data_IF_585550251586
#
_entry.id   IF_585550251586
#
_cell.length_a   1.000
_cell.length_b   1.000
_cell.length_c   1.000
_cell.angle_alpha   90.00
_cell.angle_beta   90.00
_cell.angle_gamma   90.00
#
_symmetry.space_group_name_H-M   'P 1'
#
loop_
_entity.id
_entity.type
_entity.pdbx_description
1 polymer ?
#
# COMPACT_ATOMS: atom_id res chain seq x y z
N UNK A 1 -6.65 10.73 -28.33
CA UNK A 1 -5.63 10.80 -27.36
C UNK A 1 -4.50 9.92 -27.28
N UNK A 2 -3.74 10.35 -27.73
CA UNK A 2 -2.47 9.36 -27.44
C UNK A 2 -2.06 8.90 -25.53
N UNK A 3 -1.63 7.80 -25.25
CA UNK A 3 -1.79 7.72 -23.76
C UNK A 3 -0.82 8.96 -23.18
N UNK A 4 0.44 9.53 -24.02
CA UNK A 4 1.11 10.41 -23.54
C UNK A 4 -0.03 11.99 -23.37
N UNK A 5 -0.54 12.01 -23.85
CA UNK A 5 -1.87 13.32 -23.84
C UNK A 5 -2.73 13.34 -22.86
N UNK A 6 -2.70 12.09 -22.24
CA UNK A 6 -3.43 11.98 -21.05
C UNK A 6 -3.15 12.80 -19.47
N UNK A 7 -4.30 13.34 -18.74
CA UNK A 7 -3.99 13.86 -17.31
C UNK A 7 -3.92 13.15 -16.60
N UNK A 8 -3.34 12.40 -15.26
CA UNK A 8 -3.59 11.93 -14.85
C UNK A 8 -3.32 11.80 -12.95
N UNK A 9 -4.05 11.86 -12.16
CA UNK A 9 -4.27 12.00 -11.09
C UNK A 9 -3.63 10.72 -10.23
N UNK A 10 -2.58 11.15 -9.35
CA UNK A 10 -2.24 9.96 -8.17
C UNK A 10 -2.65 10.69 -6.85
N UNK A 11 -3.37 10.34 -6.12
CA UNK A 11 -3.49 10.39 -4.48
C UNK A 11 -2.79 9.99 -3.65
N UNK A 12 -2.26 9.99 -2.13
CA UNK A 12 -1.41 9.70 -1.49
C UNK A 12 0.10 9.39 -2.21
N UNK A 13 0.46 10.54 -3.44
CA UNK A 13 1.23 10.87 -3.88
C UNK A 13 3.00 11.22 -2.95
N UNK A 14 2.59 11.87 -1.73
CA UNK A 14 3.28 12.11 -1.14
C UNK A 14 3.93 10.49 -0.31
N UNK A 15 3.22 9.27 -0.21
CA UNK A 15 3.47 8.20 0.07
C UNK A 15 4.56 7.17 -0.89
N UNK A 16 5.05 6.23 0.01
CA UNK A 16 5.37 4.90 -0.83
C UNK A 16 4.96 4.56 -2.05
N UNK A 17 4.04 4.08 -2.27
CA UNK A 17 3.56 3.65 -3.61
C UNK A 17 3.02 4.90 -4.17
N UNK A 18 2.57 5.56 -4.00
CA UNK A 18 2.37 6.97 -4.92
C UNK A 18 3.17 7.56 -4.86
N UNK A 19 4.94 7.56 -4.82
CA UNK A 19 5.51 8.12 -5.23
C UNK A 19 6.46 7.58 -6.36
N UNK A 20 6.38 6.61 -6.48
CA UNK A 20 6.60 5.18 -7.14
C UNK A 20 5.96 4.98 -8.08
N UNK A 21 4.68 5.34 -8.34
CA UNK A 21 3.55 5.46 -8.85
C UNK A 21 3.47 6.54 -9.91
N UNK A 22 3.68 8.19 -9.85
CA UNK A 22 4.37 9.05 -10.12
C UNK A 22 5.48 8.90 -11.13
N UNK A 23 6.75 8.50 -10.48
CA UNK A 23 8.11 8.10 -11.17
C UNK A 23 7.46 7.43 -12.44
N UNK A 24 6.63 6.34 -12.33
CA UNK A 24 6.34 5.26 -13.26
C UNK A 24 6.10 5.96 -14.42
N UNK A 25 4.67 6.41 -14.01
CA UNK A 25 3.76 7.63 -15.06
C UNK A 25 4.59 8.51 -15.81
N UNK A 26 5.32 9.02 -14.87
CA UNK A 26 6.43 10.41 -15.76
C UNK A 26 7.50 9.89 -16.74
N UNK A 27 7.80 8.71 -16.46
CA UNK A 27 8.89 7.73 -17.42
C UNK A 27 7.86 7.30 -18.55
N UNK A 28 6.78 6.89 -18.65
CA UNK A 28 6.27 6.71 -19.39
C UNK A 28 5.38 7.83 -20.26
N UNK A 29 5.83 9.16 -20.00
CA UNK A 29 5.45 10.57 -20.94
C UNK A 29 3.69 10.63 -20.07
N UNK A 30 3.31 10.22 -19.09
CA UNK A 30 1.89 11.08 -18.75
C UNK A 30 2.23 12.48 -18.23
N UNK A 31 1.55 13.03 -18.08
CA UNK A 31 0.96 14.48 -17.48
C UNK A 31 0.39 13.85 -16.15
N UNK A 32 1.35 14.34 -14.97
CA UNK A 32 1.07 13.95 -13.65
C UNK A 32 0.28 15.25 -12.63
N UNK A 33 -0.40 14.60 -11.90
CA UNK A 33 -0.92 15.42 -10.44
C UNK A 33 -0.49 14.88 -9.82
N UNK A 34 0.18 15.10 -8.72
CA UNK A 34 0.29 14.28 -7.50
C UNK A 34 -0.70 15.26 -6.17
N UNK A 35 -1.21 14.46 -5.35
CA UNK A 35 -2.00 15.04 -3.94
C UNK A 35 -1.85 13.94 -3.28
N UNK A 36 -1.42 14.96 -2.03
CA UNK A 36 -1.64 14.19 -0.21
C UNK A 36 -1.08 15.55 0.21
N UNK A 37 -0.98 14.87 1.82
CA UNK A 37 -0.98 15.75 2.67
C UNK A 37 0.26 16.34 3.09
N UNK A 38 1.12 15.56 2.63
CA UNK A 38 2.68 16.15 2.52
C UNK A 38 3.10 15.97 1.00
N UNK A 39 4.97 16.52 1.29
CA UNK A 39 5.60 16.23 0.27
C UNK A 39 6.14 14.64 0.18
N UNK A 40 6.47 14.13 -0.47
CA UNK A 40 7.52 12.88 -0.38
C UNK A 40 8.44 13.23 0.71
N UNK A 41 8.59 12.48 1.54
CA UNK A 41 9.90 12.69 2.35
C UNK A 41 11.70 12.44 2.26
N UNK A 42 11.48 11.39 1.00
CA UNK A 42 13.13 10.96 1.19
C UNK A 42 13.47 11.61 -0.42
N UNK A 43 12.48 12.12 -1.08
CA UNK A 43 13.07 12.50 -2.67
C UNK A 43 12.14 13.88 -3.09
N UNK A 44 12.14 14.54 -3.92
CA UNK A 44 11.19 15.83 -4.46
C UNK A 44 10.24 14.44 -5.33
N UNK A 45 9.07 15.26 -5.24
CA UNK A 45 8.05 14.62 -6.71
C UNK A 45 8.14 15.12 -8.08
N UNK A 46 8.01 13.61 -8.81
CA UNK A 46 8.49 14.01 -10.29
C UNK A 46 7.02 14.19 -10.92
N UNK A 47 5.71 14.80 -10.21
CA UNK A 47 5.03 15.38 -10.75
C UNK A 47 5.30 16.64 -11.43
N UNK A 48 4.15 16.73 -12.61
CA UNK A 48 4.29 17.89 -13.12
C UNK A 48 3.65 19.24 -12.49
N UNK A 49 2.18 18.58 -11.51
CA UNK A 49 2.07 19.62 -10.47
C UNK A 49 2.04 18.50 -9.11
N UNK A 50 2.23 19.24 -8.02
CA UNK A 50 1.92 18.08 -6.69
C UNK A 50 1.21 20.07 -5.88
N UNK A 51 0.14 19.09 -5.33
CA UNK A 51 -0.80 19.79 -4.78
C UNK A 51 -0.79 19.29 -3.06
N UNK A 52 -0.72 19.87 -2.05
CA UNK A 52 -1.15 19.85 -0.88
C UNK A 52 -2.80 19.54 -0.45
N UNK A 53 -3.39 19.08 -0.27
CA UNK A 53 -4.76 18.74 -0.43
C UNK A 53 -5.67 17.78 0.60
N UNK A 54 -6.78 18.08 1.61
CA UNK A 54 -6.86 17.00 2.76
C UNK A 54 -8.42 17.00 1.57
N UNK A 55 -7.80 15.24 1.59
CA UNK A 55 -9.08 14.91 0.67
C UNK A 55 -10.41 14.27 1.40
N UNK A 56 -10.26 14.13 2.65
CA UNK A 56 -11.44 14.31 3.75
C UNK A 56 -12.62 15.69 3.32
N UNK A 57 -12.02 16.63 2.43
CA UNK A 57 -13.04 17.64 2.49
C UNK A 57 -13.20 17.28 0.93
N UNK A 58 -15.00 17.78 0.61
CA UNK A 58 -15.09 17.34 -0.62
C UNK A 58 -15.01 18.14 -1.40
N UNK A 59 -14.26 19.57 -0.98
CA UNK A 59 -14.28 20.72 -2.13
C UNK A 59 -12.70 20.43 -2.62
N UNK A 60 -11.76 19.60 -1.44
CA UNK A 60 -9.94 19.61 -2.00
C UNK A 60 -10.26 18.12 -3.26
N UNK A 61 -11.40 17.35 -2.95
CA UNK A 61 -11.32 15.93 -3.94
C UNK A 61 -12.05 16.83 -5.16
N UNK A 62 -12.68 17.58 -5.31
CA UNK A 62 -13.06 18.38 -6.63
C UNK A 62 -12.01 18.95 -7.17
N UNK A 63 -10.93 19.38 -6.54
CA UNK A 63 -9.97 20.31 -6.87
C UNK A 63 -8.50 19.49 -7.67
N UNK A 64 -8.67 18.33 -6.52
CA UNK A 64 -7.83 17.05 -7.64
C UNK A 64 -8.26 16.87 -8.45
N UNK A 65 -9.72 16.71 -8.81
CA UNK A 65 -9.94 15.58 -9.64
C UNK A 65 -10.15 16.40 -11.16
N UNK A 66 -10.14 17.89 -10.94
CA UNK A 66 -10.45 19.26 -12.20
C UNK A 66 -9.25 18.94 -13.31
N UNK A 67 -10.04 18.70 -14.25
CA UNK A 67 -9.10 18.84 -15.57
C UNK A 67 -8.03 17.28 -15.87
N UNK A 68 -8.18 16.51 -14.85
CA UNK A 68 -7.79 15.50 -15.34
C UNK A 68 -8.64 13.81 -16.23
N UNK A 69 -8.33 13.07 -16.69
CA UNK A 69 -9.21 12.06 -17.56
C UNK A 69 -9.05 11.00 -16.60
N UNK A 70 -7.99 10.95 -15.54
CA UNK A 70 -7.71 9.20 -14.94
C UNK A 70 -7.25 9.04 -13.59
N UNK A 71 -7.77 8.90 -12.21
CA UNK A 71 -7.15 8.84 -11.42
C UNK A 71 -6.94 7.35 -10.48
N UNK A 72 -5.98 7.33 -10.15
CA UNK A 72 -5.24 6.21 -9.39
C UNK A 72 -5.00 6.79 -7.64
N UNK A 73 -6.20 6.20 -6.93
CA UNK A 73 -7.20 6.52 -5.89
C UNK A 73 -6.21 5.76 -4.30
N UNK A 74 -4.77 6.01 -4.11
CA UNK A 74 -3.93 5.67 -3.53
C UNK A 74 -3.64 6.10 -1.87
N UNK A 75 -4.53 7.32 -1.50
CA UNK A 75 -4.56 7.95 -0.45
C UNK A 75 -5.24 7.22 0.65
N UNK A 76 -4.63 6.67 1.66
CA UNK A 76 -5.27 6.73 2.78
C UNK A 76 -4.22 6.36 4.33
N UNK A 77 -5.08 6.70 5.47
CA UNK A 77 -4.75 6.68 6.79
C UNK A 77 -4.51 5.35 7.32
N UNK A 78 -2.96 4.80 7.13
CA UNK A 78 -3.03 3.90 7.21
C UNK A 78 -1.31 3.55 7.43
N UNK A 79 -0.70 2.11 8.30
CA UNK A 79 0.31 1.79 8.97
C UNK A 79 0.51 0.73 9.15
N UNK A 80 1.99 0.33 9.89
CA UNK A 80 1.70 -1.53 10.11
C UNK A 80 0.67 -1.59 10.77
N UNK A 81 0.88 -3.16 11.38
CA UNK A 81 -0.51 -3.49 12.26
C UNK A 81 -0.50 -2.87 13.48
N UNK A 82 0.65 -2.40 13.89
CA UNK A 82 0.71 -1.66 15.54
C UNK A 82 -0.06 -0.36 15.36
N UNK A 83 0.10 -0.05 14.13
CA UNK A 83 -0.88 1.50 14.17
C UNK A 83 -2.21 1.28 13.88
N UNK A 84 -2.79 0.26 12.61
CA UNK A 84 -4.05 0.02 12.61
C UNK A 84 -4.80 -0.44 13.92
N UNK A 85 -4.43 -1.49 14.92
CA UNK A 85 -5.12 -1.83 15.66
C UNK A 85 -5.02 -0.69 16.81
N UNK A 86 -4.03 0.39 16.85
CA UNK A 86 -4.66 1.37 18.10
C UNK A 86 -5.47 2.28 17.47
N UNK A 87 -5.80 2.68 16.18
CA UNK A 87 -6.36 3.72 15.68
C UNK A 87 -7.22 3.63 14.87
N UNK A 88 -7.94 2.17 15.47
CA UNK A 88 -8.99 1.82 14.27
C UNK A 88 -9.88 2.33 13.83
N UNK A 89 -10.92 3.51 14.63
CA UNK A 89 -11.67 4.72 14.54
C UNK A 89 -11.41 5.60 13.32
N UNK A 90 -10.44 5.79 13.71
CA UNK A 90 -9.48 7.38 13.06
C UNK A 90 -9.31 6.45 11.54
N UNK A 91 -8.56 5.61 11.63
CA UNK A 91 -8.42 4.99 10.27
C UNK A 91 -9.66 4.49 9.14
N UNK A 92 -10.90 4.15 9.94
CA UNK A 92 -11.99 3.96 9.61
C UNK A 92 -12.71 5.11 9.17
N UNK A 93 -12.52 5.96 9.75
CA UNK A 93 -13.56 7.43 9.52
C UNK A 93 -12.70 8.67 8.36
N UNK A 94 -11.61 8.06 8.72
CA UNK A 94 -10.42 8.87 7.43
C UNK A 94 -10.74 8.73 6.17
N UNK A 95 -10.32 7.15 6.25
CA UNK A 95 -10.67 6.51 4.73
C UNK A 95 -12.21 6.67 4.03
N UNK A 96 -12.70 6.46 5.29
CA UNK A 96 -14.59 7.01 4.29
C UNK A 96 -14.40 7.99 3.61
N UNK A 97 -13.97 8.97 4.08
CA UNK A 97 -14.70 10.22 4.20
C UNK A 97 -13.35 10.08 2.26
N UNK A 98 -12.21 10.25 2.37
CA UNK A 98 -11.59 10.20 1.65
C UNK A 98 -12.09 9.24 0.10
N UNK A 99 -12.49 7.94 0.56
CA UNK A 99 -13.52 7.23 -0.88
C UNK A 99 -14.22 7.67 -1.04
N UNK A 100 -15.09 8.03 -0.55
CA UNK A 100 -16.62 8.80 -0.74
C UNK A 100 -16.29 9.58 -1.22
N UNK A 101 -15.58 10.96 -0.81
CA UNK A 101 -15.15 12.29 -1.66
C UNK A 101 -14.42 11.90 -3.07
N UNK A 102 -13.83 11.20 -3.42
CA UNK A 102 -12.33 11.09 -4.30
C UNK A 102 -13.68 10.27 -5.48
N UNK A 103 -14.81 9.42 -5.13
CA UNK A 103 -15.72 8.47 -6.14
C UNK A 103 -16.93 10.08 -6.51
N UNK A 104 -17.20 10.17 -5.62
CA UNK A 104 -18.30 11.55 -6.03
C UNK A 104 -17.20 12.56 -6.70
N UNK A 105 -16.37 13.10 -6.52
CA UNK A 105 -15.86 14.26 -7.05
C UNK A 105 -14.78 13.66 -8.93
N UNK A 106 -14.66 12.20 -9.25
CA UNK A 106 -14.08 11.59 -10.00
C UNK A 106 -15.51 11.66 -10.77
N UNK A 107 -17.22 11.38 -10.91
CA UNK A 107 -17.83 11.17 -11.01
C UNK A 107 -18.70 12.79 -11.83
N UNK A 108 -18.73 13.98 -10.21
CA UNK A 108 -18.60 15.17 -11.28
C UNK A 108 -18.29 15.62 -11.97
N UNK A 109 -16.92 15.49 -12.20
CA UNK A 109 -15.60 15.91 -13.49
C UNK A 109 -15.57 14.71 -14.05
N UNK A 110 -16.49 14.04 -14.44
CA UNK A 110 -16.69 13.13 -15.33
C UNK A 110 -15.16 11.99 -15.67
N UNK A 111 -14.27 11.86 -14.97
CA UNK A 111 -13.23 10.99 -15.23
C UNK A 111 -13.38 9.63 -15.67
N UNK A 112 -12.54 9.11 -16.89
CA UNK A 112 -12.64 8.59 -17.72
C UNK A 112 -12.37 6.92 -17.11
N UNK A 113 -11.48 7.02 -16.02
CA UNK A 113 -11.33 5.77 -15.49
C UNK A 113 -10.81 6.10 -13.87
N UNK A 114 -11.23 5.08 -13.36
CA UNK A 114 -10.83 5.44 -11.78
C UNK A 114 -10.99 3.96 -10.94
N UNK A 115 -8.87 4.16 -10.76
CA UNK A 115 -8.55 2.72 -10.28
C UNK A 115 -8.23 3.03 -8.50
N UNK A 116 -9.23 2.47 -7.46
CA UNK A 116 -8.95 2.28 -5.85
C UNK A 116 -8.22 1.28 -5.80
N UNK A 117 -7.45 1.59 -4.15
CA UNK A 117 -6.69 0.37 -3.79
C UNK A 117 -6.79 -0.28 -2.61
N UNK A 118 -7.42 -1.32 -2.93
CA UNK A 118 -8.48 -2.09 -1.57
C UNK A 118 -6.44 -2.97 -0.87
N UNK A 119 -6.95 -3.81 -0.15
CA UNK A 119 -6.13 -4.20 0.61
C UNK A 119 -6.68 -6.22 0.65
N UNK A 120 -5.28 -6.72 0.71
CA UNK A 120 -5.75 -8.16 1.33
C UNK A 120 -6.04 -8.12 3.01
N UNK A 121 -6.34 -7.36 3.50
CA UNK A 121 -7.12 -7.12 4.93
C UNK A 121 -8.58 -7.02 4.93
N UNK A 122 -9.31 -6.96 3.49
CA UNK A 122 -10.59 -7.21 3.00
C UNK A 122 -10.84 -8.85 3.54
N UNK A 123 -10.24 -10.13 3.45
CA UNK A 123 -10.27 -11.34 3.23
C UNK A 123 -10.53 -11.91 4.59
N UNK A 124 -11.45 -12.76 4.72
CA UNK A 124 -11.94 -13.52 6.22
C UNK A 124 -10.29 -13.93 7.43
N UNK A 125 -10.89 -13.72 8.65
CA UNK A 125 -9.97 -13.79 9.05
C UNK A 125 -9.92 -15.67 9.18
N UNK A 126 -11.18 -16.32 9.35
CA UNK A 126 -11.23 -17.64 9.21
C UNK A 126 -10.13 -18.63 8.24
N UNK A 127 -10.27 -17.88 7.25
CA UNK A 127 -9.69 -18.00 5.90
C UNK A 127 -7.78 -18.29 6.30
N UNK A 128 -7.35 -17.61 7.62
CA UNK A 128 -6.18 -16.55 7.65
C UNK A 128 -5.73 -17.84 8.67
N UNK A 129 -6.14 -18.75 9.92
CA UNK A 129 -5.40 -19.00 10.85
C UNK A 129 -4.74 -20.09 10.79
N UNK A 130 -3.88 -20.37 10.17
CA UNK A 130 -2.52 -21.24 10.18
C UNK A 130 -1.83 -20.85 9.04
N UNK A 131 -0.58 -21.18 9.43
CA UNK A 131 0.91 -20.63 8.96
C UNK A 131 0.80 -21.07 7.02
N UNK A 132 0.80 -22.61 6.65
CA UNK A 132 0.53 -22.97 5.43
C UNK A 132 -1.20 -22.73 5.03
N UNK A 133 -1.36 -21.31 5.14
CA UNK A 133 -2.61 -21.09 4.12
C UNK A 133 -2.96 -20.94 2.77
N UNK A 134 -4.02 -21.77 2.38
CA UNK A 134 -4.00 -22.10 0.87
C UNK A 134 -4.30 -20.79 0.26
N UNK A 135 -3.45 -19.86 -0.87
CA UNK A 135 -3.88 -18.70 -1.48
C UNK A 135 -5.06 -18.48 -1.40
N UNK A 136 -5.18 -16.97 -1.46
CA UNK A 136 -6.47 -16.33 -1.17
C UNK A 136 -6.63 -16.07 -2.48
N UNK A 137 -7.72 -16.08 -3.28
CA UNK A 137 -8.83 -15.83 -4.29
C UNK A 137 -9.61 -14.59 -3.99
N UNK A 138 -9.56 -13.92 -5.19
CA UNK A 138 -10.39 -13.12 -5.14
C UNK A 138 -12.34 -13.17 -4.78
N UNK A 139 -12.58 -14.25 -5.08
CA UNK A 139 -13.95 -14.86 -4.56
C UNK A 139 -14.19 -14.92 -2.91
N UNK A 140 -12.01 -15.16 -2.40
CA UNK A 140 -12.47 -15.49 -0.94
C UNK A 140 -12.91 -14.57 -0.16
N UNK A 141 -13.23 -13.29 -0.72
CA UNK A 141 -13.77 -12.08 0.34
C UNK A 141 -15.27 -12.56 0.63
N UNK A 142 -16.00 -13.89 0.69
CA UNK A 142 -17.26 -13.70 1.14
C UNK A 142 -17.41 -15.27 1.29
N UNK A 143 -17.86 -15.29 2.57
CA UNK A 143 -18.52 -14.73 3.31
C UNK A 143 -17.82 -13.73 3.91
N UNK A 144 -18.26 -12.30 4.36
CA UNK A 144 -17.12 -11.31 4.40
C UNK A 144 -16.96 -11.68 6.22
N UNK A 145 -15.55 -11.64 6.26
CA UNK A 145 -15.21 -11.32 7.52
C UNK A 145 -13.78 -10.70 8.02
N UNK A 146 -13.77 -9.23 6.97
CA UNK A 146 -12.27 -8.77 7.02
C UNK A 146 -11.57 -8.28 8.31
N UNK A 147 -10.56 -8.39 8.05
CA UNK A 147 -9.91 -7.78 9.44
C UNK A 147 -10.10 -6.28 10.19
N UNK A 148 -10.11 -6.03 11.08
CA UNK A 148 -11.04 -4.96 11.81
C UNK A 148 -11.44 -3.91 11.19
N UNK A 149 -11.71 -2.92 11.67
CA UNK A 149 -12.17 -1.40 11.06
C UNK A 149 -11.27 -1.24 9.57
N UNK A 150 -10.13 -1.32 9.52
CA UNK A 150 -9.34 -0.99 8.14
C UNK A 150 -10.20 -2.48 6.91
N UNK A 151 -10.00 -3.10 7.36
CA UNK A 151 -10.36 -4.39 6.24
C UNK A 151 -12.09 -4.12 5.55
N UNK A 152 -12.91 -3.61 6.99
CA UNK A 152 -14.12 -3.15 6.68
C UNK A 152 -14.64 -1.79 5.52
N UNK A 153 -13.52 -1.15 5.55
CA UNK A 153 -13.30 0.51 5.07
C UNK A 153 -13.21 0.03 3.30
N UNK A 154 -12.48 -0.92 3.26
CA UNK A 154 -11.55 -1.31 2.24
C UNK A 154 -12.59 -2.03 1.41
N UNK A 155 -13.28 -3.12 1.96
CA UNK A 155 -14.55 -3.90 1.38
C UNK A 155 -15.60 -3.23 0.52
N UNK A 156 -16.25 -2.01 1.69
CA UNK A 156 -16.91 -1.32 1.63
C UNK A 156 -16.92 -0.40 0.26
N UNK A 157 -15.34 0.23 0.41
CA UNK A 157 -15.41 0.90 -1.29
C UNK A 157 -14.98 0.27 -2.37
N UNK A 158 -14.84 -1.21 -1.72
CA UNK A 158 -14.67 -2.10 -3.19
C UNK A 158 -16.36 -1.74 -3.54
N UNK A 159 -17.06 -2.47 -2.92
CA UNK A 159 -18.98 -1.99 -3.40
C UNK A 159 -19.14 -0.69 -3.60
N UNK A 160 -18.54 0.23 -3.43
CA UNK A 160 -19.28 1.79 -3.73
C UNK A 160 -18.85 1.93 -5.46
N UNK A 161 -17.08 1.44 -5.56
CA UNK A 161 -16.94 1.39 -6.91
C UNK A 161 -17.45 0.78 -8.08
N UNK A 162 -18.01 -0.37 -7.42
CA UNK A 162 -19.29 -1.56 -8.20
C UNK A 162 -20.24 -0.73 -8.52
N UNK A 163 -20.95 -0.09 -7.61
CA UNK A 163 -22.27 0.96 -7.58
C UNK A 163 -21.96 2.38 -8.46
N UNK A 164 -21.30 2.81 -8.25
CA UNK A 164 -20.77 3.80 -9.07
C UNK A 164 -20.82 3.42 -10.38
N UNK A 165 -19.98 2.45 -10.91
CA UNK A 165 -19.62 1.60 -12.27
C UNK A 165 -21.73 1.45 -12.53
N UNK A 166 -22.43 0.55 -12.09
CA UNK A 166 -23.65 0.30 -11.99
C UNK A 166 -24.66 1.55 -12.40
N UNK A 167 -24.59 2.81 -11.26
CA UNK A 167 -25.75 3.70 -11.27
C UNK A 167 -25.36 4.58 -12.42
N UNK A 168 -23.96 5.16 -12.25
CA UNK A 168 -23.46 6.23 -12.75
C UNK A 168 -22.83 6.05 -14.06
N UNK A 169 -21.86 4.49 -14.41
CA UNK A 169 -21.05 4.27 -15.55
C UNK A 169 -19.44 4.53 -15.15
N UNK A 170 -19.35 5.20 -13.97
CA UNK A 170 -18.17 5.48 -14.01
C UNK A 170 -17.14 4.22 -13.89
N UNK A 171 -16.41 4.14 -15.30
CA UNK A 171 -15.43 3.25 -15.07
C UNK A 171 -14.39 2.67 -14.08
N UNK A 172 -14.56 2.09 -12.98
CA UNK A 172 -13.43 1.73 -12.36
C UNK A 172 -13.52 0.25 -12.17
N UNK A 173 -11.82 0.18 -11.44
CA UNK A 173 -10.95 -0.59 -11.12
C UNK A 173 -11.18 -1.12 -9.74
N UNK A 174 -10.52 -1.83 -9.40
CA UNK A 174 -10.36 -2.54 -8.04
C UNK A 174 -8.93 -3.43 -7.84
N UNK A 175 -8.08 -2.61 -6.85
CA UNK A 175 -6.52 -3.81 -6.71
C UNK A 175 -6.46 -4.09 -5.27
N UNK A 176 -6.35 -5.41 -5.23
CA UNK A 176 -6.19 -6.13 -3.62
C UNK A 176 -4.49 -5.95 -3.28
N UNK A 177 -4.43 -5.27 -2.61
CA UNK A 177 -2.69 -5.45 -2.32
C UNK A 177 -2.20 -6.45 -1.16
N UNK A 178 -1.01 -7.28 -2.23
CA UNK A 178 -0.40 -8.18 -0.47
C UNK A 178 0.93 -7.76 -1.01
N UNK A 179 1.03 -6.87 0.64
CA UNK A 179 2.16 -6.61 1.55
C UNK A 179 3.17 -6.02 0.63
N UNK A 180 3.16 -5.11 -0.06
CA UNK A 180 3.81 -4.56 -0.97
C UNK A 180 5.35 -3.83 0.24
N UNK A 181 6.64 -3.86 -0.93
CA UNK A 181 7.95 -3.67 -0.30
C UNK A 181 8.99 -2.86 -0.92
N UNK A 182 9.84 -2.04 -0.59
CA UNK A 182 10.74 -1.58 -1.44
C UNK A 182 11.50 -0.19 -0.84
N UNK A 183 12.59 0.33 -1.27
CA UNK A 183 12.63 1.57 -1.01
C UNK A 183 11.74 2.82 -0.89
N UNK A 184 12.33 3.80 0.03
CA UNK A 184 11.55 5.31 -0.26
C UNK A 184 9.85 4.56 0.81
N UNK A 185 9.99 3.89 1.33
CA UNK A 185 9.21 3.53 1.91
C UNK A 185 9.07 3.70 3.66
N UNK A 186 8.46 4.15 4.57
CA UNK A 186 8.81 4.48 6.02
C UNK A 186 9.39 2.95 6.94
N UNK A 187 10.33 3.59 7.04
CA UNK A 187 11.49 2.28 7.80
C UNK A 187 11.57 2.33 9.41
N UNK A 188 11.16 3.45 10.23
CA UNK A 188 10.97 3.91 11.01
C UNK A 188 9.60 4.67 11.95
N UNK A 189 9.58 4.68 13.06
CA UNK A 189 9.03 5.52 13.65
C UNK A 189 7.17 4.63 13.90
N UNK A 190 7.28 3.39 13.79
CA UNK A 190 5.73 2.64 14.29
C UNK A 190 5.12 2.53 13.07
N UNK A 191 5.21 2.79 12.03
CA UNK A 191 4.11 2.65 10.64
C UNK A 191 4.79 1.50 9.73
N UNK A 192 6.24 1.59 9.97
CA UNK A 192 6.94 0.40 8.98
C UNK A 192 5.68 -1.09 9.31
N UNK A 193 6.18 -1.45 8.18
CA UNK A 193 6.00 -2.68 7.59
C UNK A 193 6.90 -3.91 8.08
N UNK A 194 7.14 -5.29 8.04
CA UNK A 194 7.54 -6.28 8.43
C UNK A 194 9.21 -6.24 7.96
N UNK A 195 9.07 -6.01 6.40
CA UNK A 195 10.15 -5.67 5.43
C UNK A 195 11.42 -4.76 5.89
N UNK A 196 10.70 -3.78 5.82
CA UNK A 196 11.28 -2.42 6.38
C UNK A 196 11.91 -2.26 7.63
N UNK A 197 10.79 -3.00 8.57
CA UNK A 197 11.58 -3.29 10.09
C UNK A 197 12.25 -4.31 10.61
N UNK A 198 12.24 -5.31 9.47
CA UNK A 198 13.61 -6.00 9.66
C UNK A 198 14.99 -5.61 8.84
N UNK A 199 15.10 -5.14 7.89
CA UNK A 199 16.26 -4.72 7.31
C UNK A 199 16.72 -3.62 7.84
N UNK A 200 15.63 -2.40 8.66
CA UNK A 200 16.49 -1.94 9.60
C UNK A 200 17.04 -2.56 10.83
N UNK A 201 16.51 -2.95 11.47
CA UNK A 201 16.76 -3.90 12.88
C UNK A 201 18.09 -4.72 12.37
N UNK A 202 18.11 -5.18 11.32
CA UNK A 202 19.43 -6.18 11.00
C UNK A 202 20.61 -5.00 10.77
N UNK A 203 20.71 -3.75 9.62
CA UNK A 203 21.55 -2.55 9.61
C UNK A 203 22.06 -2.22 10.59
N UNK A 204 21.02 -1.77 11.76
CA UNK A 204 21.41 -1.85 12.95
C UNK A 204 22.25 -2.45 14.01
N UNK A 205 21.93 -4.14 13.86
CA UNK A 205 22.91 -5.05 14.44
C UNK A 205 24.69 -5.04 14.14
N UNK A 206 25.18 -5.65 14.65
CA UNK A 206 26.17 -6.34 14.63
C UNK A 206 26.37 -7.31 14.43
N UNK A 207 27.65 -8.13 13.51
CA UNK A 207 27.90 -9.55 13.59
C UNK A 207 27.45 -10.39 14.45
N UNK A 208 26.24 -10.82 14.92
CA UNK A 208 26.55 -12.26 16.17
C UNK A 208 25.34 -11.63 17.00
N UNK A 209 24.58 -10.40 16.91
CA UNK A 209 24.02 -9.56 17.33
C UNK A 209 22.27 -10.32 17.75
N UNK A 210 21.92 -10.26 18.38
CA UNK A 210 20.10 -10.46 18.41
C UNK A 210 19.22 -9.21 17.89
N UNK A 211 18.15 -9.52 17.54
CA UNK A 211 16.63 -8.42 16.68
C UNK A 211 15.93 -9.28 17.25
N UNK A 212 14.65 -8.19 18.14
CA UNK A 212 13.89 -8.46 18.05
C UNK A 212 12.46 -8.97 16.90
N UNK A 213 12.24 -9.90 17.54
CA UNK A 213 10.98 -10.70 16.01
C UNK A 213 9.71 -10.56 16.83
N UNK A 214 8.73 -10.27 16.57
CA UNK A 214 7.09 -10.11 16.88
C UNK A 214 6.76 -11.55 16.73
N UNK A 215 5.84 -11.84 18.03
CA UNK A 215 5.36 -13.13 17.85
C UNK A 215 6.50 -14.66 17.80
N UNK A 216 6.16 -15.67 17.59
CA UNK A 216 6.85 -16.91 17.29
C UNK A 216 7.90 -16.47 15.90
N UNK A 217 8.03 -15.57 14.92
CA UNK A 217 8.57 -16.04 13.46
C UNK A 217 7.57 -16.70 12.88
N UNK A 218 6.76 -17.68 12.93
CA UNK A 218 6.25 -18.57 12.04
C UNK A 218 4.93 -18.01 11.15
N UNK A 219 4.69 -16.84 11.71
CA UNK A 219 3.54 -16.26 10.57
C UNK A 219 3.89 -16.39 9.42
N UNK A 220 3.29 -16.11 8.18
CA UNK A 220 3.62 -16.21 7.06
C UNK A 220 2.78 -15.13 6.00
N UNK A 221 3.79 -14.69 5.11
CA UNK A 221 3.27 -13.54 4.30
C UNK A 221 3.77 -13.96 3.26
N UNK A 222 3.12 -13.61 2.23
CA UNK A 222 4.11 -13.08 1.00
C UNK A 222 4.27 -11.63 0.44
N UNK A 223 5.12 -11.21 -0.20
CA UNK A 223 5.77 -9.98 -0.66
C UNK A 223 5.78 -9.25 -1.52
N UNK A 224 5.63 -8.52 -2.28
CA UNK A 224 5.26 -7.86 -3.45
C UNK A 224 5.72 -6.64 -3.72
N UNK A 225 7.17 -6.81 -4.56
CA UNK A 225 8.39 -5.69 -4.75
C UNK A 225 7.69 -4.31 -5.23
N UNK A 226 7.72 -2.96 -5.25
CA UNK A 226 7.37 -2.09 -5.24
C UNK A 226 7.16 -1.57 -7.05
N UNK A 227 8.46 -2.26 -8.00
CA UNK A 227 8.14 -2.24 -9.35
C UNK A 227 7.66 -3.30 -10.12
N UNK A 228 6.97 -4.36 -9.44
CA UNK A 228 6.13 -4.94 -9.98
C UNK A 228 4.74 -4.43 -9.23
N UNK A 229 4.68 -3.96 -8.51
CA UNK A 229 3.28 -3.34 -7.96
C UNK A 229 2.84 -1.79 -9.25
N UNK A 230 3.86 -1.01 -9.28
CA UNK A 230 3.16 0.39 -9.82
C UNK A 230 3.41 -0.32 -11.41
N UNK A 231 3.77 -1.76 -12.13
CA UNK A 231 3.64 -2.10 -13.08
C UNK A 231 2.25 -2.80 -13.54
N UNK A 232 1.85 -3.50 -12.18
CA UNK A 232 0.50 -4.36 -12.48
C UNK A 232 -0.44 -3.31 -12.50
N UNK A 233 -0.56 -1.65 -11.73
CA UNK A 233 -1.21 -0.80 -11.38
C UNK A 233 -1.67 -0.07 -12.63
N UNK A 234 -0.55 -0.03 -13.61
CA UNK A 234 -0.63 0.59 -15.22
C UNK A 234 -1.45 -0.69 -15.86
N UNK A 235 -0.80 -1.60 -15.70
CA UNK A 235 -1.69 -2.31 -16.45
C UNK A 235 -2.91 -2.66 -16.31
N UNK A 236 -2.99 -3.22 -15.63
CA UNK A 236 -5.08 -2.99 -14.46
C UNK A 236 -5.83 -1.67 -15.14
N UNK A 237 -4.87 -0.63 -14.94
CA UNK A 237 -5.76 0.74 -15.19
C UNK A 237 -6.03 0.49 -16.99
N UNK A 238 -4.98 0.40 -17.90
CA UNK A 238 -5.18 0.37 -19.56
C UNK A 238 -5.66 -1.09 -19.74
N UNK A 239 -6.67 -2.13 -18.49
CA UNK A 239 -6.99 -3.38 -18.95
C UNK A 239 -8.72 -3.06 -18.71
N UNK A 240 -9.59 -3.63 -19.40
CA UNK A 240 -11.19 -3.80 -19.54
C UNK A 240 -11.77 -4.77 -18.09
N UNK A 241 -10.76 -4.36 -17.53
CA UNK A 241 -11.41 -5.88 -16.60
C UNK A 241 -11.60 -5.00 -15.35
N UNK A 242 -12.81 -5.20 -14.34
CA UNK A 242 -13.63 -4.04 -13.29
C UNK A 242 -13.47 -4.58 -12.08
N UNK A 243 -13.47 -6.42 -12.45
CA UNK A 243 -13.80 -6.81 -10.84
C UNK A 243 -12.45 -6.26 -10.01
N UNK A 244 -12.88 -7.30 -8.96
CA UNK A 244 -11.51 -6.86 -7.85
C UNK A 244 -10.61 -7.57 -8.21
N UNK A 245 -9.14 -7.22 -8.02
CA UNK A 245 -7.81 -8.42 -8.83
C UNK A 245 -7.04 -8.00 -7.53
N UNK A 246 -6.18 -9.41 -7.30
CA UNK A 246 -5.06 -9.92 -6.54
C UNK A 246 -3.94 -8.75 -7.16
N UNK A 247 -3.28 -8.41 -6.33
CA UNK A 247 -1.46 -7.69 -6.84
C UNK A 247 -0.72 -8.31 -5.91
N UNK A 248 -0.10 -8.87 -6.02
CA UNK A 248 0.90 -9.71 -4.87
C UNK A 248 1.58 -10.67 -5.48
N UNK A 249 2.59 -11.25 -4.72
CA UNK A 249 3.41 -13.06 -4.79
C UNK A 249 3.02 -13.76 -4.22
N UNK A 250 2.89 -15.20 -4.76
CA UNK A 250 2.71 -16.34 -4.51
C UNK A 250 3.50 -17.53 -4.16
N UNK A 251 4.92 -16.55 -3.88
CA UNK A 251 5.68 -17.88 -2.80
C UNK A 251 5.57 -16.63 -1.59
N UNK A 252 5.14 -17.80 -0.19
CA UNK A 252 4.99 -17.37 0.69
C UNK A 252 5.99 -17.63 1.61
N UNK A 253 6.51 -16.73 2.34
CA UNK A 253 7.60 -17.13 3.83
C UNK A 253 7.40 -17.22 4.87
N UNK A 254 7.85 -17.54 6.19
CA UNK A 254 7.37 -17.08 7.38
C UNK A 254 8.27 -15.76 7.72
N UNK A 255 8.17 -15.13 8.73
CA UNK A 255 9.12 -14.02 9.15
C UNK A 255 10.65 -14.45 9.77
N UNK A 256 10.65 -15.24 10.43
CA UNK A 256 11.76 -16.37 10.25
C UNK A 256 12.77 -16.31 8.86
N UNK A 257 12.16 -16.85 8.21
CA UNK A 257 12.73 -16.81 6.99
C UNK A 257 13.10 -15.31 6.33
N UNK A 258 11.77 -14.55 6.45
CA UNK A 258 12.36 -13.07 6.80
C UNK A 258 13.49 -12.58 6.81
N UNK A 259 14.13 -13.00 8.23
CA UNK A 259 15.13 -12.57 8.66
C UNK A 259 16.30 -13.27 8.57
N UNK A 260 15.65 -14.64 7.78
CA UNK A 260 17.43 -15.28 7.59
C UNK A 260 17.79 -14.58 6.15
N UNK A 261 16.83 -14.09 5.26
CA UNK A 261 17.20 -13.43 3.54
C UNK A 261 17.82 -12.28 4.04
N UNK A 262 17.49 -11.33 4.96
CA UNK A 262 18.01 -10.21 5.29
C UNK A 262 19.41 -10.34 5.77
N UNK A 263 19.71 -11.06 6.66
CA UNK A 263 20.87 -11.55 7.13
C UNK A 263 22.07 -11.69 6.45
N UNK A 264 21.44 -12.65 5.15
CA UNK A 264 22.11 -13.09 4.39
C UNK A 264 22.58 -12.02 3.56
N UNK A 265 21.62 -10.87 3.13
CA UNK A 265 21.88 -10.12 1.70
C UNK A 265 22.97 -9.41 2.46
N UNK A 266 22.56 -8.97 4.58
CA UNK A 266 23.92 -7.77 5.10
C UNK A 266 25.09 -8.88 5.27
N UNK A 267 25.19 -9.59 5.21
CA UNK A 267 26.59 -10.96 5.13
C UNK A 267 26.89 -11.01 6.63
N UNK A 268 25.21 -10.80 7.59
CA UNK A 268 25.98 -10.75 9.03
C UNK A 268 25.29 -11.85 9.59
N UNK A 269 25.40 -12.81 10.56
CA UNK A 269 24.66 -13.54 11.76
C UNK A 269 24.19 -13.21 12.67
N UNK A 270 22.57 -13.18 12.44
CA UNK A 270 21.70 -12.91 13.39
C UNK A 270 20.88 -13.90 14.37
N UNK A 271 20.89 -13.13 15.75
CA UNK A 271 19.66 -14.43 16.24
C UNK A 271 18.66 -13.78 16.44
N UNK A 272 17.67 -14.39 16.90
CA UNK A 272 16.13 -13.96 16.85
C UNK A 272 15.65 -14.04 18.70
N UNK A 273 15.35 -13.25 18.75
CA UNK A 273 14.76 -12.98 20.55
C UNK A 273 12.88 -12.43 19.98
N UNK A 274 12.17 -13.80 20.55
CA UNK A 274 10.81 -13.44 19.95
C UNK A 274 9.76 -13.31 21.29
N UNK A 275 8.90 -12.09 20.75
CA UNK A 275 8.23 -11.37 21.53
C UNK A 275 6.95 -11.90 21.32
N UNK A 276 6.98 -13.11 22.26
CA UNK A 276 5.28 -13.15 22.10
C UNK A 276 3.74 -12.28 22.20
N UNK A 277 3.77 -11.81 23.06
CA UNK A 277 3.15 -10.64 23.26
C UNK A 277 2.78 -9.39 22.49
N UNK A 278 3.67 -9.30 21.41
CA UNK A 278 3.72 -8.20 20.48
C UNK A 278 2.75 -8.50 19.28
N UNK A 279 2.44 -7.68 18.73
CA UNK A 279 0.83 -7.73 17.36
C UNK A 279 1.65 -8.89 16.28
N UNK A 280 0.56 -9.50 16.06
CA UNK A 280 1.13 -10.47 14.82
C UNK A 280 0.20 -10.61 13.83
N UNK A 281 -0.84 -10.13 13.93
CA UNK A 281 -2.00 -10.42 12.84
C UNK A 281 -2.67 -11.50 12.45
N UNK A 282 -2.79 -11.80 11.29
CA UNK A 282 -2.95 -13.16 10.98
C UNK A 282 -2.31 -14.27 10.60
N UNK A 283 -2.27 -15.38 11.02
CA UNK A 283 -1.23 -16.54 11.07
C UNK A 283 -0.83 -16.72 9.70
N UNK A 284 -1.54 -16.41 8.55
CA UNK A 284 -0.94 -16.67 7.04
C UNK A 284 -2.01 -15.92 6.42
N UNK A 285 -0.97 -15.54 5.08
CA UNK A 285 -1.01 -14.49 4.34
C UNK A 285 -0.71 -14.73 2.83
N UNK A 286 -1.36 -15.29 1.68
CA UNK A 286 -0.37 -15.45 0.39
C UNK A 286 -1.89 -15.33 -0.50
N UNK A 287 -1.80 -14.84 -1.74
CA UNK A 287 -2.17 -13.87 -2.88
C UNK A 287 -2.01 -15.23 -3.96
N UNK A 288 -3.23 -15.74 -4.32
CA UNK A 288 -3.96 -16.40 -5.63
C UNK A 288 -3.27 -15.50 -6.89
N UNK A 289 -2.34 -15.76 -7.42
CA UNK A 289 -2.36 -14.81 -8.73
C UNK A 289 -2.68 -15.32 -10.27
N UNK A 290 -3.57 -16.42 -10.31
CA UNK A 290 -4.05 -16.92 -11.34
C UNK A 290 -4.76 -16.17 -12.48
N UNK A 291 -5.89 -15.68 -11.59
CA UNK A 291 -6.69 -14.17 -11.94
C UNK A 291 -5.45 -13.23 -12.24
N UNK A 292 -4.79 -12.70 -11.70
CA UNK A 292 -3.50 -11.70 -12.23
C UNK A 292 -3.61 -12.16 -13.83
N UNK A 293 -2.75 -13.41 -13.82
CA UNK A 293 -2.12 -14.00 -15.03
C UNK A 293 -3.42 -13.52 -16.07
N UNK A 294 -4.27 -14.64 -15.75
CA UNK A 294 -5.08 -14.43 -17.20
C UNK A 294 -5.53 -13.29 -17.44
N UNK A 295 -5.70 -11.89 -16.96
CA UNK A 295 -6.24 -11.00 -17.06
C UNK A 295 -5.17 -10.15 -17.50
N UNK A 296 -4.03 -9.89 -17.32
CA UNK A 296 -3.36 -9.13 -17.09
C UNK A 296 -1.78 -9.83 -18.25
N UNK A 297 -1.95 -10.71 -18.94
CA UNK A 297 -1.01 -11.18 -19.12
C UNK A 297 0.33 -11.20 -18.97
N UNK A 298 0.93 -11.45 -17.15
CA UNK A 298 1.36 -10.81 -16.66
C UNK A 298 1.61 -11.40 -15.48
N UNK A 299 2.93 -11.34 -14.60
CA UNK A 299 2.91 -11.41 -13.63
C UNK A 299 4.15 -10.59 -12.52
N UNK A 300 4.44 -10.50 -11.24
CA UNK A 300 5.46 -10.17 -10.41
C UNK A 300 6.48 -10.59 -10.78
N UNK A 301 7.96 -10.05 -11.27
CA UNK A 301 9.08 -10.92 -12.03
C UNK A 301 10.05 -10.99 -10.65
N UNK A 302 9.97 -9.62 -9.96
CA UNK A 302 11.26 -9.20 -9.14
C UNK A 302 11.08 -10.27 -7.94
N UNK A 303 12.01 -10.80 -7.71
CA UNK A 303 12.76 -11.75 -6.21
C UNK A 303 12.54 -10.89 -5.46
N UNK A 304 12.27 -12.10 -4.27
CA UNK A 304 12.23 -11.50 -3.29
C UNK A 304 13.69 -11.17 -2.40
N UNK A 305 14.55 -11.75 -2.75
CA UNK A 305 16.19 -11.84 -2.60
C UNK A 305 16.56 -10.73 -2.96
N UNK A 306 15.86 -9.93 -4.33
CA UNK A 306 16.51 -9.13 -4.66
C UNK A 306 15.93 -7.87 -4.43
N UNK A 307 14.50 -7.42 -4.26
CA UNK A 307 13.69 -6.72 -3.95
C UNK A 307 14.43 -6.68 -2.52
N UNK A 308 14.55 -7.56 -1.47
CA UNK A 308 14.92 -7.11 0.15
C UNK A 308 16.38 -6.78 -0.22
N UNK A 309 17.06 -6.76 -1.04
CA UNK A 309 18.76 -6.37 -0.94
C UNK A 309 18.68 -5.29 -1.54
N UNK A 310 17.74 -4.60 -2.91
CA UNK A 310 17.60 -3.05 -2.51
C UNK A 310 17.13 -2.62 -1.80
N UNK A 311 15.79 -2.99 -0.87
CA UNK A 311 15.18 -2.58 0.33
C UNK A 311 16.69 -2.29 1.61
N UNK A 312 17.38 -3.23 2.07
CA UNK A 312 18.17 -3.33 2.80
C UNK A 312 19.17 -2.11 2.64
N UNK A 313 19.75 -2.08 1.33
CA UNK A 313 20.79 -0.88 0.80
C UNK A 313 20.52 0.66 0.95
N UNK A 314 19.10 0.36 1.07
CA UNK A 314 18.74 1.68 0.43
C UNK A 314 18.03 2.25 2.11
N UNK A 315 17.91 1.35 3.21
CA UNK A 315 17.55 1.72 4.58
C UNK A 315 18.96 2.00 5.36
N UNK A 316 20.71 0.72 5.19
CA UNK A 316 20.99 1.37 5.78
C UNK A 316 21.83 2.71 5.08
N UNK A 317 21.84 2.90 3.82
CA UNK A 317 22.74 4.00 3.74
C UNK A 317 22.02 5.16 4.28
N UNK A 318 20.03 5.54 3.94
CA UNK A 318 19.64 6.33 5.00
C UNK A 318 20.05 6.38 6.73
N UNK A 319 20.30 5.28 7.46
CA UNK A 319 20.94 5.22 8.71
C UNK A 319 22.58 5.62 8.20
N UNK A 320 23.10 5.76 7.90
CA UNK A 320 24.46 6.20 7.37
C UNK A 320 24.26 7.64 7.28
N UNK A 321 23.44 8.32 6.62
CA UNK A 321 23.29 9.92 6.24
C UNK A 321 22.87 10.65 7.46
N UNK A 322 22.46 11.89 6.85
CA UNK A 322 21.89 12.89 7.91
C UNK A 322 20.76 12.57 8.20
N UNK A 323 19.64 12.37 8.87
CA UNK A 323 18.24 11.81 9.12
C UNK A 323 17.50 13.34 8.40
N UNK A 324 16.37 13.17 7.31
CA UNK A 324 15.70 14.11 6.65
C UNK A 324 15.16 14.26 7.90
N UNK A 325 15.00 16.01 8.40
CA UNK A 325 13.72 16.44 9.09
C UNK A 325 12.67 15.53 8.68
N UNK A 326 11.82 15.18 9.89
CA UNK A 326 10.86 14.16 9.64
C UNK A 326 9.32 15.46 9.73
N UNK A 327 8.95 15.89 8.96
CA UNK A 327 7.57 16.50 8.77
C UNK A 327 6.74 15.95 9.89
N UNK A 328 6.74 16.61 10.77
CA UNK A 328 6.51 16.21 12.35
C UNK A 328 4.65 15.81 11.77
N UNK A 329 4.26 14.51 11.48
CA UNK A 329 3.05 14.54 10.83
C UNK A 329 1.87 14.67 11.88
N UNK A 330 1.04 15.34 11.75
CA UNK A 330 -0.41 16.06 12.75
C UNK A 330 -0.58 15.01 13.34
N UNK A 331 -0.32 14.81 14.99
CA UNK A 331 -0.58 13.92 16.00
C UNK A 331 -2.39 13.67 15.63
N UNK A 332 -2.50 11.91 15.22
CA UNK A 332 -3.66 11.88 14.70
C UNK A 332 -4.94 11.99 15.97
N UNK A 333 -4.71 12.24 17.41
CA UNK A 333 -5.41 12.63 18.52
C UNK A 333 -6.00 14.30 18.33
N UNK A 334 -4.80 15.21 17.66
CA UNK A 334 -5.10 16.65 17.40
C UNK A 334 -6.04 16.74 16.16
N UNK A 335 -6.01 15.81 15.34
CA UNK A 335 -7.10 16.39 13.89
C UNK A 335 -8.83 15.82 14.42
N UNK A 336 -9.22 15.39 15.47
CA UNK A 336 -9.87 14.89 15.73
C UNK A 336 -10.70 16.18 16.59
N UNK A 337 -10.09 17.31 16.98
CA UNK A 337 -10.57 18.12 18.00
C UNK A 337 -10.67 20.03 16.95
N UNK A 338 -10.69 19.61 15.94
CA UNK A 338 -10.52 20.86 15.00
C UNK A 338 -11.44 21.11 13.97
N UNK A 339 -12.82 20.42 13.83
CA UNK A 339 -14.09 20.07 13.25
C UNK A 339 -14.99 20.35 13.99
N UNK A 340 -15.09 21.03 15.01
CA UNK A 340 -15.93 21.19 15.83
C UNK A 340 -16.11 22.91 16.58
N UNK A 341 -16.06 23.70 15.67
CA UNK A 341 -16.31 25.37 15.64
C UNK A 341 -17.23 25.85 14.65
#
# INVERSE_FOLDING_TARGET
>A
MTDTERKVLVTGAGGFIGHHLVTNLKARGYWVRGVDLKQPEFEPSRADQFLLLDLRRPEDALAACDGVAEVYNLAANMGGIAFIERYKAVVMHDNVLINIHMLEAARRQKIERYLYTSSACIYPGYRQQVAEVTPLKEEDAYPADPEDGYGWEKLFSERQCRHYYEEYGLDTRVVRFHNIFGPLGTYDGGREKSPAAICRKVALASDGDEIEVWGDGEQTRSYCYIDDCVEGLHRLMRSDYREPLNLGQDRMISINELVDIVASVAGKRIRKRYNLAAPQGVRGRNSDNTRLRAVLDWQPAVSLEEGLARTYRWIEAQLEGPRPARATEPDPERQVVTAAT
#
